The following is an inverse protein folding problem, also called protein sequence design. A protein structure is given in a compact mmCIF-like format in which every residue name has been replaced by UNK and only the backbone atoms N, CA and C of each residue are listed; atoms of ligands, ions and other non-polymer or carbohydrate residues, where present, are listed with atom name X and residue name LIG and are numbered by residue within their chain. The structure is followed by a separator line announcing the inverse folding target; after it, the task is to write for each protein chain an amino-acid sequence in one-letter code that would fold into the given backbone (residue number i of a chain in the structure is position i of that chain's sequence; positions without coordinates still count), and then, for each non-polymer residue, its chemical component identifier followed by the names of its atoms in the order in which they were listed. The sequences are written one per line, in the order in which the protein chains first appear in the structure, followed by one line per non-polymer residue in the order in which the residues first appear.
data_IF_636175061121
#
_entry.id   IF_636175061121
#
_cell.length_a   1.000
_cell.length_b   1.000
_cell.length_c   1.000
_cell.angle_alpha   90.00
_cell.angle_beta   90.00
_cell.angle_gamma   90.00
#
_symmetry.space_group_name_H-M   'P 1'
#
loop_
_entity.id
_entity.type
_entity.pdbx_description
1 polymer ?
#
# COMPACT_ATOMS: atom_id res chain seq x y z
N UNK A 1 1.38 22.86 10.06
CA UNK A 1 2.53 23.92 9.56
C UNK A 1 3.54 23.31 10.30
N UNK A 2 4.35 22.46 9.09
CA UNK A 2 5.85 21.64 8.96
C UNK A 2 6.63 23.24 8.93
N UNK A 3 7.30 23.59 9.99
CA UNK A 3 8.49 24.60 9.73
C UNK A 3 9.82 23.60 9.36
N UNK A 4 10.08 23.03 8.34
CA UNK A 4 11.35 22.69 7.79
C UNK A 4 12.51 23.47 8.15
N UNK A 5 13.61 23.54 9.08
CA UNK A 5 14.56 24.42 9.18
C UNK A 5 15.93 23.90 8.25
N UNK A 6 16.52 23.73 7.14
CA UNK A 6 17.33 22.98 7.10
C UNK A 6 18.93 23.85 7.35
N UNK A 7 19.65 23.84 7.91
CA UNK A 7 21.18 24.61 8.19
C UNK A 7 22.43 23.62 7.56
N UNK A 8 23.44 24.06 7.96
CA UNK A 8 24.60 23.27 7.49
C UNK A 8 24.75 21.98 8.22
N UNK A 9 24.16 21.81 9.18
CA UNK A 9 24.50 20.22 9.83
C UNK A 9 23.15 19.68 9.33
N UNK A 10 22.95 18.82 8.87
CA UNK A 10 21.78 18.30 8.28
C UNK A 10 20.76 17.62 9.26
N UNK A 11 19.88 18.46 10.04
CA UNK A 11 19.21 18.14 11.18
C UNK A 11 17.74 18.76 11.23
N UNK A 12 16.71 17.36 10.68
CA UNK A 12 15.46 17.61 10.86
C UNK A 12 14.62 17.93 12.45
N UNK A 13 13.95 19.15 12.27
CA UNK A 13 13.41 19.38 13.75
C UNK A 13 11.73 19.78 13.81
N UNK A 14 11.54 18.35 14.00
CA UNK A 14 9.84 18.14 14.11
C UNK A 14 9.31 18.44 15.54
N UNK A 15 7.63 18.65 15.58
CA UNK A 15 7.11 18.80 16.90
C UNK A 15 6.53 17.48 17.17
N UNK A 16 6.21 16.43 16.81
CA UNK A 16 5.91 15.49 17.07
C UNK A 16 5.76 14.42 16.11
N UNK A 17 6.41 13.14 16.06
CA UNK A 17 6.56 11.99 15.29
C UNK A 17 5.34 11.64 14.25
N UNK A 18 3.95 12.06 14.37
CA UNK A 18 2.74 11.72 13.61
C UNK A 18 2.65 12.29 12.91
N UNK A 19 3.52 13.66 12.96
CA UNK A 19 3.70 14.78 11.50
C UNK A 19 4.60 14.73 10.69
N UNK A 20 5.62 13.76 11.40
CA UNK A 20 6.70 13.19 10.43
C UNK A 20 6.47 11.74 9.34
N UNK A 21 5.59 11.32 9.78
CA UNK A 21 5.15 9.75 9.49
C UNK A 21 3.57 9.12 9.61
N UNK A 22 3.18 9.15 8.39
CA UNK A 22 1.62 8.69 8.77
C UNK A 22 1.10 6.76 8.95
N UNK A 23 2.78 6.41 9.41
CA UNK A 23 2.87 4.80 9.69
C UNK A 23 4.01 4.61 10.67
N UNK A 24 3.73 3.55 11.53
CA UNK A 24 5.11 3.16 12.02
C UNK A 24 6.05 2.55 10.78
N UNK A 25 5.44 1.98 9.66
CA UNK A 25 6.41 1.50 8.96
C UNK A 25 6.95 2.91 7.82
N UNK A 26 6.74 3.84 8.00
CA UNK A 26 7.03 5.16 6.95
C UNK A 26 8.23 6.28 8.41
N UNK A 27 7.61 5.59 9.56
CA UNK A 27 9.00 6.36 10.01
C UNK A 27 10.37 5.15 10.06
N UNK A 28 9.54 3.89 10.37
CA UNK A 28 11.56 3.21 9.41
C UNK A 28 12.21 3.09 8.50
N UNK A 29 10.89 3.54 6.97
CA UNK A 29 11.94 3.81 6.14
C UNK A 29 12.59 4.89 6.45
N UNK A 30 11.93 6.62 6.68
CA UNK A 30 12.38 7.48 6.70
C UNK A 30 13.43 6.91 7.69
N UNK A 31 13.84 6.68 8.79
CA UNK A 31 14.74 6.01 9.54
C UNK A 31 15.92 5.67 8.78
N UNK A 32 15.41 4.47 8.07
CA UNK A 32 16.56 4.25 7.09
C UNK A 32 17.37 4.55 6.23
N UNK A 33 16.70 5.86 5.38
CA UNK A 33 17.44 6.95 5.26
C UNK A 33 17.81 8.21 5.51
N UNK A 34 17.31 8.31 6.76
CA UNK A 34 18.35 9.59 7.24
C UNK A 34 19.55 9.01 8.09
N UNK A 35 19.81 7.69 8.07
CA UNK A 35 20.81 6.91 8.13
C UNK A 35 21.86 7.32 7.37
N UNK A 36 21.30 6.99 6.17
CA UNK A 36 22.02 6.84 5.00
C UNK A 36 22.28 8.28 4.44
N UNK A 37 21.46 9.51 4.49
CA UNK A 37 21.94 10.84 4.05
C UNK A 37 22.50 11.22 5.22
N UNK A 38 22.79 10.69 6.61
CA UNK A 38 23.49 11.65 7.51
C UNK A 38 22.59 12.47 8.14
N UNK A 39 21.58 12.30 8.46
CA UNK A 39 20.48 13.39 8.77
C UNK A 39 19.83 13.29 9.93
N UNK A 40 20.28 14.10 11.02
CA UNK A 40 19.60 14.07 12.08
C UNK A 40 18.37 14.38 12.74
N UNK A 41 17.29 13.51 13.12
CA UNK A 41 16.07 14.22 13.41
C UNK A 41 15.77 14.34 15.51
N UNK A 42 15.17 15.35 15.48
CA UNK A 42 15.18 16.12 17.31
C UNK A 42 13.34 15.97 16.63
N UNK A 43 13.01 15.97 17.51
CA UNK A 43 11.64 15.24 18.24
C UNK A 43 11.17 16.50 19.57
N UNK A 44 10.53 17.36 19.42
CA UNK A 44 10.31 18.47 20.50
C UNK A 44 9.38 17.86 21.82
N UNK A 45 8.25 16.78 21.39
CA UNK A 45 7.40 16.52 22.37
C UNK A 45 7.81 14.99 22.84
N UNK A 46 8.66 14.31 22.02
CA UNK A 46 9.21 12.77 22.76
C UNK A 46 10.20 12.97 23.22
N UNK A 47 10.85 14.25 22.72
CA UNK A 47 12.21 14.37 23.66
C UNK A 47 12.99 13.54 22.78
N UNK A 48 12.99 13.33 21.63
CA UNK A 48 14.22 12.22 20.59
C UNK A 48 15.15 12.87 19.97
N UNK A 49 16.38 13.07 20.24
CA UNK A 49 17.71 13.32 19.69
C UNK A 49 18.34 12.40 19.09
N UNK A 50 18.40 12.31 18.02
CA UNK A 50 19.59 11.56 17.26
C UNK A 50 20.82 11.70 17.07
N UNK A 51 21.06 13.33 17.49
CA UNK A 51 22.87 13.41 17.80
C UNK A 51 23.37 12.29 19.14
N UNK A 52 22.85 12.09 19.86
CA UNK A 52 22.86 11.30 20.98
C UNK A 52 22.61 10.28 20.47
N UNK A 53 23.79 9.24 21.39
CA UNK A 53 23.57 7.37 20.89
C UNK A 53 22.13 6.99 21.38
N UNK A 54 21.63 7.53 22.46
CA UNK A 54 20.30 6.99 23.50
C UNK A 54 19.27 7.16 22.39
N UNK A 55 19.20 8.71 21.93
CA UNK A 55 18.11 9.14 20.88
C UNK A 55 18.48 8.21 19.81
N UNK A 56 19.39 7.93 19.28
CA UNK A 56 19.42 6.87 18.05
C UNK A 56 19.10 5.43 18.45
N UNK A 57 19.26 5.15 19.38
CA UNK A 57 18.91 3.61 20.10
C UNK A 57 17.39 3.61 20.39
N UNK A 58 16.98 4.74 20.68
CA UNK A 58 15.43 4.91 20.98
C UNK A 58 14.55 4.85 19.51
N UNK A 59 14.88 5.72 18.49
CA UNK A 59 14.64 5.68 17.05
C UNK A 59 14.74 4.36 16.41
N UNK A 60 15.64 3.75 16.54
CA UNK A 60 16.03 2.51 15.70
C UNK A 60 15.29 1.08 16.70
N UNK A 61 14.92 1.35 17.85
CA UNK A 61 13.71 0.52 18.70
C UNK A 61 12.20 0.88 17.55
N UNK A 62 12.09 2.10 17.95
CA UNK A 62 10.59 2.31 17.57
C UNK A 62 10.75 1.91 15.87
N UNK A 63 11.46 2.13 15.02
CA UNK A 63 11.77 1.55 13.33
C UNK A 63 11.52 -0.11 13.92
N UNK A 64 12.52 -1.04 14.46
CA UNK A 64 12.34 -2.51 14.80
C UNK A 64 11.29 -2.99 15.31
N UNK A 65 10.04 -2.10 15.60
CA UNK A 65 8.71 -2.65 16.96
C UNK A 65 8.36 -2.36 15.22
N UNK A 66 8.11 -1.05 14.34
CA UNK A 66 7.02 -1.04 13.22
C UNK A 66 7.67 -2.64 11.85
N UNK A 67 8.67 -2.61 11.50
CA UNK A 67 8.97 -3.57 11.14
C UNK A 67 8.12 -4.92 11.35
N UNK A 68 8.58 -5.50 13.16
CA UNK A 68 7.58 -6.51 13.67
C UNK A 68 6.76 -6.79 13.81
N UNK A 69 5.74 -5.36 13.95
CA UNK A 69 3.96 -5.20 14.34
C UNK A 69 3.71 -5.14 12.11
N UNK A 70 4.83 -4.83 11.11
CA UNK A 70 4.19 -5.10 9.44
C UNK A 70 4.21 -6.92 9.29
N UNK A 71 5.21 -7.33 9.79
CA UNK A 71 5.16 -8.73 9.69
C UNK A 71 4.25 -9.75 10.20
N UNK A 72 4.06 -9.12 11.54
CA UNK A 72 3.41 -9.61 11.94
C UNK A 72 1.59 -9.28 11.47
N UNK A 73 1.17 -8.46 11.17
CA UNK A 73 0.38 -8.05 10.37
C UNK A 73 0.00 -9.34 9.01
N UNK A 74 1.01 -8.81 8.17
CA UNK A 74 1.07 -9.72 6.73
C UNK A 74 0.88 -11.18 7.11
N UNK A 75 1.56 -11.95 8.52
CA UNK A 75 1.15 -13.52 8.45
C UNK A 75 0.38 -13.71 9.02
N UNK A 76 -0.98 -13.03 9.45
CA UNK A 76 -2.10 -12.99 9.87
C UNK A 76 -2.96 -12.52 8.73
N UNK A 77 -3.05 -11.51 7.74
CA UNK A 77 -3.63 -11.41 6.69
C UNK A 77 -3.18 -12.87 5.62
N UNK A 78 -1.94 -13.42 5.48
CA UNK A 78 -2.03 -14.68 4.68
C UNK A 78 -2.83 -15.42 5.35
N UNK A 79 -2.88 -16.05 6.40
CA UNK A 79 -3.95 -16.91 7.29
C UNK A 79 -4.97 -16.74 7.02
N UNK A 80 -5.10 -15.36 6.88
CA UNK A 80 -6.99 -15.26 6.83
C UNK A 80 -7.12 -14.69 5.48
N UNK A 81 -6.18 -14.35 4.38
CA UNK A 81 -6.66 -14.90 3.11
C UNK A 81 -7.03 -16.32 3.06
N UNK A 82 -6.11 -17.59 3.37
CA UNK A 82 -6.03 -18.93 2.87
C UNK A 82 -7.30 -19.80 3.97
N UNK A 83 -7.50 -19.33 4.66
CA UNK A 83 -8.90 -19.58 5.53
C UNK A 83 -10.12 -19.53 5.00
N UNK A 84 -10.06 -17.93 4.42
CA UNK A 84 -10.94 -17.59 3.40
C UNK A 84 -11.28 -17.99 1.82
N UNK A 85 -9.86 -18.47 1.49
CA UNK A 85 -10.18 -19.28 -0.03
C UNK A 85 -10.37 -21.09 0.47
N UNK A 86 -9.88 -21.62 1.45
CA UNK A 86 -10.37 -22.62 1.81
C UNK A 86 -12.34 -23.17 1.82
N UNK A 87 -12.60 -21.69 2.89
CA UNK A 87 -14.27 -21.69 2.62
C UNK A 87 -14.72 -20.98 1.22
N UNK A 88 -14.04 -21.20 0.48
CA UNK A 88 -14.90 -20.75 -0.93
C UNK A 88 -15.18 -19.14 -1.05
N UNK A 89 -14.54 -18.27 -0.78
CA UNK A 89 -14.71 -16.94 -0.79
C UNK A 89 -14.02 -16.23 -2.03
N UNK A 90 -15.08 -15.92 -3.19
CA UNK A 90 -14.47 -14.89 -4.12
C UNK A 90 -13.69 -13.80 -3.60
N UNK A 91 -12.43 -13.38 -4.25
CA UNK A 91 -11.63 -12.33 -4.07
C UNK A 91 -11.79 -11.65 -5.02
N UNK A 92 -11.33 -10.38 -4.98
CA UNK A 92 -11.52 -8.80 -6.27
C UNK A 92 -12.84 -8.99 -6.82
N UNK A 93 -12.83 -7.79 -7.54
CA UNK A 93 -13.77 -7.19 -8.22
C UNK A 93 -14.77 -8.24 -8.50
N UNK A 94 -16.42 -8.23 -7.95
CA UNK A 94 -16.94 -9.41 -8.72
C UNK A 94 -17.57 -9.10 -10.25
N UNK A 95 -17.52 -9.98 -11.15
CA UNK A 95 -17.78 -10.11 -12.30
C UNK A 95 -19.23 -9.39 -12.49
N UNK A 96 -18.69 -8.22 -13.58
CA UNK A 96 -19.76 -7.50 -13.96
C UNK A 96 -21.46 -8.52 -15.45
N UNK A 97 -20.57 -9.18 -15.60
CA UNK A 97 -21.43 -9.94 -16.28
C UNK A 97 -21.77 -11.16 -16.08
N UNK A 98 -22.85 -12.00 -15.85
CA UNK A 98 -22.93 -13.32 -15.38
C UNK A 98 -22.55 -14.16 -16.36
N UNK A 99 -21.99 -15.49 -15.73
CA UNK A 99 -21.19 -16.35 -17.06
C UNK A 99 -22.20 -16.74 -18.28
N UNK A 100 -23.85 -16.72 -17.97
CA UNK A 100 -24.94 -17.14 -19.31
C UNK A 100 -24.40 -16.07 -20.13
N UNK A 101 -24.00 -14.96 -19.68
CA UNK A 101 -23.84 -13.49 -20.78
C UNK A 101 -22.40 -13.75 -21.29
N UNK A 102 -21.57 -14.37 -20.80
CA UNK A 102 -19.90 -14.65 -21.02
C UNK A 102 -20.29 -15.34 -22.36
N UNK A 103 -20.89 -16.63 -22.69
CA UNK A 103 -21.39 -17.61 -23.60
C UNK A 103 -21.85 -16.67 -24.63
N UNK A 104 -23.00 -16.10 -24.73
CA UNK A 104 -23.44 -15.38 -25.63
C UNK A 104 -22.82 -13.96 -25.96
N UNK A 105 -22.03 -13.14 -25.16
CA UNK A 105 -20.97 -12.55 -25.77
C UNK A 105 -19.88 -13.20 -26.99
N UNK A 106 -19.62 -14.38 -26.46
CA UNK A 106 -18.72 -15.05 -27.29
C UNK A 106 -18.88 -15.19 -28.62
N UNK A 107 -20.16 -16.10 -28.46
CA UNK A 107 -20.55 -16.54 -29.95
C UNK A 107 -21.30 -15.20 -30.32
N UNK A 108 -21.83 -14.05 -30.01
CA UNK A 108 -21.82 -12.87 -30.97
C UNK A 108 -20.70 -12.41 -31.39
N UNK A 109 -19.59 -12.82 -30.99
CA UNK A 109 -18.11 -11.80 -31.38
C UNK A 109 -17.91 -12.77 -32.28
N UNK A 110 -18.50 -14.49 -32.45
CA UNK A 110 -17.81 -15.40 -33.29
C UNK A 110 -18.33 -15.25 -34.52
N UNK A 111 -20.34 -14.96 -34.39
CA UNK A 111 -20.65 -14.04 -35.34
C UNK A 111 -20.51 -12.71 -36.27
N UNK A 112 -19.23 -12.07 -35.55
CA UNK A 112 -18.24 -11.05 -36.20
C UNK A 112 -19.09 -10.05 -36.27
N UNK A 113 -19.94 -9.42 -34.84
CA UNK A 113 -20.48 -8.64 -33.78
C UNK A 113 -18.87 -7.52 -33.34
N UNK A 114 -19.21 -6.53 -33.38
CA UNK A 114 -18.31 -5.48 -33.03
C UNK A 114 -18.00 -5.38 -31.57
N UNK A 115 -16.89 -5.27 -30.80
CA UNK A 115 -16.83 -5.24 -29.49
C UNK A 115 -17.39 -3.79 -29.11
N UNK A 116 -17.33 -2.35 -29.97
CA UNK A 116 -18.06 -1.62 -29.50
C UNK A 116 -19.36 -1.85 -29.62
N UNK A 117 -20.03 -2.19 -29.96
CA UNK A 117 -21.78 -2.84 -30.33
C UNK A 117 -21.84 -3.79 -28.51
N UNK A 118 -21.55 -4.55 -28.68
CA UNK A 118 -21.31 -5.38 -27.54
C UNK A 118 -21.24 -4.91 -26.09
N UNK A 119 -19.97 -3.89 -26.06
CA UNK A 119 -19.86 -3.32 -24.75
C UNK A 119 -20.88 -2.40 -24.44
N UNK A 120 -21.74 -1.67 -25.34
CA UNK A 120 -22.73 -0.63 -25.44
C UNK A 120 -24.08 -1.73 -24.68
N UNK A 121 -24.13 -2.51 -25.29
CA UNK A 121 -25.39 -3.73 -25.20
C UNK A 121 -25.74 -4.17 -23.73
N UNK A 122 -23.87 -4.57 -23.45
CA UNK A 122 -23.72 -5.38 -21.86
C UNK A 122 -22.93 -3.96 -20.98
N UNK A 123 -23.49 -3.24 -21.29
CA UNK A 123 -23.12 -1.97 -20.24
C UNK A 123 -21.35 -2.18 -19.64
N UNK A 124 -20.46 -2.73 -20.60
CA UNK A 124 -19.15 -3.51 -19.99
C UNK A 124 -17.98 -2.76 -20.96
N UNK A 125 -16.71 -2.13 -20.13
CA UNK A 125 -15.71 -1.37 -21.11
C UNK A 125 -15.52 -2.13 -22.24
N UNK A 126 -15.23 -1.56 -23.42
CA UNK A 126 -14.77 -2.28 -24.52
C UNK A 126 -12.86 -3.20 -24.41
N UNK A 127 -12.52 -2.45 -23.72
CA UNK A 127 -11.20 -3.26 -23.17
C UNK A 127 -11.22 -4.67 -22.04
N UNK A 128 -12.80 -4.84 -22.04
CA UNK A 128 -12.89 -5.88 -20.81
C UNK A 128 -13.06 -7.29 -21.81
N UNK A 129 -11.59 -7.94 -20.37
CA UNK A 129 -11.22 -9.29 -20.95
C UNK A 129 -11.50 -10.11 -21.31
N UNK A 130 -13.03 -9.96 -21.09
CA UNK A 130 -14.42 -11.13 -21.58
C UNK A 130 -14.21 -10.90 -23.48
N UNK A 131 -14.21 -10.21 -23.58
CA UNK A 131 -14.19 -10.21 -25.27
C UNK A 131 -12.87 -11.02 -25.63
N UNK A 132 -12.07 -10.81 -25.07
CA UNK A 132 -10.81 -11.41 -25.36
C UNK A 132 -10.18 -12.54 -25.37
N UNK A 133 -10.54 -13.43 -23.82
CA UNK A 133 -10.66 -14.78 -23.61
C UNK A 133 -11.61 -15.55 -24.55
N UNK A 134 -11.06 -17.03 -24.56
CA UNK A 134 -12.21 -18.06 -24.80
C UNK A 134 -12.10 -18.75 -23.69
#
# INVERSE_FOLDING_TARGET
MISIKLSCTETLIVTRLDRLARSVVHLAQLAKRFEKEKINLVVLDQHIDTHTSTGRLMFNMLAAIAEFENDLRTERQVEGITKAKDKGVRFGRPPKVKDKAKQEIYEKRTSGVSIGQLAKEYNVGPASRRFHDQ
#
